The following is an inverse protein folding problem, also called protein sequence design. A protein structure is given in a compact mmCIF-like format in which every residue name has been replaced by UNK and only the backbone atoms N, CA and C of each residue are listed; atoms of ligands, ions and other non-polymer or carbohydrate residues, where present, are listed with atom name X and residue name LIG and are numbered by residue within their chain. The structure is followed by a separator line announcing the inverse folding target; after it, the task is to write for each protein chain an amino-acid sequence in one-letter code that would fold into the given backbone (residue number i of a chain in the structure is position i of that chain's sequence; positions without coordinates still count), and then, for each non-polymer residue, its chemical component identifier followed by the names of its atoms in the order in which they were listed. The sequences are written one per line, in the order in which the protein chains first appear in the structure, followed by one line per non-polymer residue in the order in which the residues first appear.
data_IF_636112066208
#
_entry.id   IF_636112066208
#
_cell.length_a   1.000
_cell.length_b   1.000
_cell.length_c   1.000
_cell.angle_alpha   90.00
_cell.angle_beta   90.00
_cell.angle_gamma   90.00
#
_symmetry.space_group_name_H-M   'P 1'
#
loop_
_entity.id
_entity.type
_entity.pdbx_description
1 polymer ?
#
# COMPACT_ATOMS: atom_id res chain seq x y z
N UNK A 1 8.54 21.35 18.82
CA UNK A 1 8.57 20.09 17.51
C UNK A 1 6.91 19.63 17.57
N UNK A 2 6.03 19.87 16.36
CA UNK A 2 4.26 18.72 16.49
C UNK A 2 5.04 17.29 16.46
N UNK A 3 4.22 16.32 16.97
CA UNK A 3 5.02 15.04 16.42
C UNK A 3 4.06 14.71 15.30
N UNK A 4 5.07 13.86 14.52
CA UNK A 4 4.59 13.26 13.07
C UNK A 4 3.80 12.39 13.29
N UNK A 5 2.42 12.81 12.00
CA UNK A 5 1.41 11.71 12.08
C UNK A 5 1.26 10.93 10.46
N UNK A 6 0.52 10.25 10.50
CA UNK A 6 -0.22 8.96 9.39
C UNK A 6 -0.40 10.57 8.17
N UNK A 7 -0.83 11.68 8.56
CA UNK A 7 -1.64 12.33 7.56
C UNK A 7 -0.80 13.20 7.10
N UNK A 8 0.51 13.42 7.89
CA UNK A 8 1.95 13.99 7.44
C UNK A 8 2.71 13.76 6.20
N UNK A 9 2.71 12.59 6.54
CA UNK A 9 3.13 11.80 4.98
C UNK A 9 2.35 11.54 3.96
N UNK A 10 0.98 11.31 4.47
CA UNK A 10 0.25 11.10 3.23
C UNK A 10 0.28 12.56 2.65
N UNK A 11 0.01 13.79 2.62
CA UNK A 11 0.68 15.17 2.47
C UNK A 11 1.59 15.01 1.85
N UNK A 12 2.76 14.81 2.33
CA UNK A 12 4.35 15.09 1.89
C UNK A 12 4.71 14.19 0.89
N UNK A 13 4.03 12.61 0.66
CA UNK A 13 4.10 11.82 -0.43
C UNK A 13 3.11 11.94 -1.63
N UNK A 14 2.25 12.85 -1.21
CA UNK A 14 0.52 13.37 -2.01
C UNK A 14 0.34 11.84 -2.39
N UNK A 15 0.05 11.39 -1.75
CA UNK A 15 -0.44 9.96 -1.97
C UNK A 15 -2.34 10.14 -2.26
N UNK A 16 -2.53 10.50 -1.82
CA UNK A 16 -4.27 10.74 -2.14
C UNK A 16 -4.28 11.44 -3.98
N UNK A 17 -3.08 12.24 -4.11
CA UNK A 17 -3.10 12.54 -5.39
C UNK A 17 -2.81 11.81 -6.24
N UNK A 18 -1.95 10.51 -6.65
CA UNK A 18 -2.27 9.72 -7.05
C UNK A 18 -2.06 7.84 -6.75
N UNK A 19 -2.72 7.69 -5.48
CA UNK A 19 -2.78 6.15 -5.29
C UNK A 19 -3.88 5.95 -5.86
N UNK A 20 -5.22 6.77 -6.13
CA UNK A 20 -6.26 6.40 -6.77
C UNK A 20 -7.44 5.81 -5.85
N UNK A 21 -7.26 5.55 -4.52
CA UNK A 21 -7.84 5.05 -3.56
C UNK A 21 -7.56 3.75 -3.40
N UNK A 22 -6.52 3.02 -4.35
CA UNK A 22 -6.05 1.33 -4.04
C UNK A 22 -4.84 1.80 -3.08
N UNK A 23 -3.99 2.95 -2.66
CA UNK A 23 -2.78 3.26 -1.99
C UNK A 23 -3.31 4.24 -1.26
N UNK A 24 -2.51 4.11 -0.08
CA UNK A 24 -2.61 4.36 1.36
C UNK A 24 -1.93 4.43 2.26
N UNK A 25 -2.14 5.05 3.69
CA UNK A 25 -1.21 4.76 4.62
C UNK A 25 -2.13 3.93 5.74
N UNK A 26 -1.71 2.75 6.69
CA UNK A 26 -2.49 2.17 7.38
C UNK A 26 -2.00 2.84 8.87
N UNK A 27 -2.66 2.42 9.62
CA UNK A 27 -2.88 2.78 11.11
C UNK A 27 -1.76 2.66 11.94
N UNK A 28 -0.69 1.47 11.15
CA UNK A 28 0.96 1.68 11.18
C UNK A 28 1.77 2.39 10.69
N UNK A 29 1.54 3.08 9.92
CA UNK A 29 2.12 4.06 9.37
C UNK A 29 3.03 3.19 7.73
N UNK A 30 2.42 2.16 7.35
CA UNK A 30 3.10 1.45 6.42
C UNK A 30 2.12 1.82 5.40
N UNK A 31 2.65 1.56 3.90
CA UNK A 31 1.57 1.75 2.88
C UNK A 31 1.52 0.58 2.41
N UNK A 32 -0.37 0.29 2.43
CA UNK A 32 -1.00 -0.06 2.23
C UNK A 32 -2.13 -0.24 1.23
N UNK A 33 -2.41 -1.14 -0.08
CA UNK A 33 -2.28 -1.52 -1.38
C UNK A 33 -4.47 -2.46 -1.00
N UNK A 34 -5.24 -1.44 -1.63
CA UNK A 34 -6.68 -1.97 -0.99
C UNK A 34 -7.22 -2.34 -3.15
N UNK A 35 -6.96 -3.63 -3.58
CA UNK A 35 -6.78 -3.60 -4.89
C UNK A 35 -8.12 -3.53 -5.59
N UNK A 36 -9.78 -3.64 -4.84
CA UNK A 36 -10.60 -3.38 -4.72
C UNK A 36 -11.20 -2.56 -4.15
N UNK A 37 -12.68 -1.75 -4.48
CA UNK A 37 -13.76 -0.83 -3.93
C UNK A 37 -13.98 -1.79 -2.52
N UNK A 38 -14.19 -1.59 -1.35
CA UNK A 38 -14.58 -2.55 -0.04
C UNK A 38 -13.76 -3.66 -0.53
N UNK A 39 -12.63 -4.16 -0.68
CA UNK A 39 -11.72 -5.41 -0.67
C UNK A 39 -11.39 -5.26 0.61
N UNK A 40 -10.06 -6.07 1.00
CA UNK A 40 -9.15 -6.54 1.94
C UNK A 40 -8.14 -5.54 1.24
N UNK A 41 -7.44 -5.12 2.37
CA UNK A 41 -6.50 -4.40 2.21
C UNK A 41 -5.28 -5.13 2.03
N UNK A 42 -3.79 -4.64 1.96
CA UNK A 42 -2.90 -5.33 2.17
C UNK A 42 -1.80 -4.92 2.21
N UNK A 43 -1.41 -4.59 3.41
CA UNK A 43 0.11 -4.37 3.78
C UNK A 43 1.31 -4.69 3.45
N UNK A 44 2.13 -3.54 2.90
CA UNK A 44 3.48 -4.04 1.65
C UNK A 44 4.44 -4.57 2.59
N UNK A 45 4.36 -3.85 4.00
CA UNK A 45 5.94 -4.08 4.90
C UNK A 45 5.35 -5.26 5.55
N UNK A 46 4.36 -5.30 5.99
CA UNK A 46 4.22 -7.25 6.30
C UNK A 46 4.21 -8.57 5.22
N UNK A 47 3.65 -7.78 3.89
CA UNK A 47 3.71 -9.12 2.55
C UNK A 47 5.55 -9.22 2.70
N UNK A 48 6.28 -7.83 2.50
CA UNK A 48 7.96 -7.83 2.42
C UNK A 48 8.49 -9.02 3.62
N UNK A 49 8.20 -8.18 4.60
CA UNK A 49 8.62 -9.30 5.78
C UNK A 49 8.18 -10.95 5.53
N UNK A 50 6.74 -10.86 5.51
CA UNK A 50 7.05 -12.74 4.96
C UNK A 50 7.28 -13.41 3.33
N UNK A 51 7.51 -12.34 2.81
CA UNK A 51 8.68 -12.88 1.11
C UNK A 51 9.72 -13.23 2.04
N UNK A 52 10.11 -12.53 2.59
CA UNK A 52 11.83 -12.75 3.17
C UNK A 52 11.64 -13.89 4.18
N UNK A 53 11.02 -14.49 4.65
CA UNK A 53 10.84 -15.94 4.85
C UNK A 53 10.62 -16.78 4.78
N UNK A 54 9.86 -16.36 3.39
CA UNK A 54 9.99 -17.68 2.39
C UNK A 54 11.38 -17.24 1.23
N UNK A 55 12.48 -17.38 1.62
CA UNK A 55 13.83 -16.66 0.82
C UNK A 55 13.73 -16.14 0.07
N UNK A 56 12.22 -15.30 -0.56
CA UNK A 56 12.05 -14.32 -1.44
C UNK A 56 12.77 -12.94 -1.01
N UNK A 57 14.49 -12.39 -1.04
CA UNK A 57 14.43 -10.90 -0.74
C UNK A 57 14.17 -9.81 -2.55
N UNK A 58 14.29 -8.65 -1.78
CA UNK A 58 13.93 -8.14 -2.89
C UNK A 58 15.58 -7.97 -3.69
N UNK A 59 15.44 -8.02 -5.17
CA UNK A 59 14.23 -6.52 -5.92
C UNK A 59 13.07 -7.86 -6.08
N UNK A 60 11.68 -7.54 -5.67
CA UNK A 60 10.83 -8.25 -5.86
C UNK A 60 9.42 -7.32 -6.95
N UNK A 61 8.72 -8.00 -8.28
CA UNK A 61 7.55 -7.38 -8.62
C UNK A 61 6.60 -7.80 -7.69
N UNK A 62 6.08 -6.98 -7.28
CA UNK A 62 4.45 -7.53 -6.61
C UNK A 62 3.24 -6.60 -7.51
N UNK A 63 2.40 -7.62 -8.37
CA UNK A 63 1.33 -7.48 -8.99
C UNK A 63 -0.31 -7.59 -8.26
N UNK A 64 -1.08 -6.64 -8.68
CA UNK A 64 -2.46 -6.71 -8.13
C UNK A 64 -3.10 -6.84 -9.49
N UNK A 65 -3.46 -7.86 -9.75
CA UNK A 65 -4.10 -7.76 -10.71
C UNK A 65 -6.06 -7.43 -10.55
N UNK A 66 -6.73 -6.94 -9.57
CA UNK A 66 -7.69 -6.63 -9.09
C UNK A 66 -7.64 -5.39 -9.42
N UNK A 67 -6.83 -4.98 -9.53
CA UNK A 67 -6.62 -2.94 -10.11
C UNK A 67 -7.14 -2.89 -11.15
N UNK A 68 -6.46 -3.79 -12.22
CA UNK A 68 -6.85 -3.87 -13.34
C UNK A 68 -7.83 -3.99 -13.71
N UNK A 69 -8.75 -5.03 -13.37
CA UNK A 69 -10.46 -5.28 -13.33
C UNK A 69 -11.12 -4.52 -13.11
N UNK A 70 -10.93 -3.89 -11.73
CA UNK A 70 -11.85 -2.88 -11.22
C UNK A 70 -11.51 -1.38 -11.91
N UNK A 71 -10.35 -0.99 -12.98
CA UNK A 71 -10.42 -0.20 -13.83
C UNK A 71 -11.28 -0.76 -15.21
N UNK A 72 -11.22 -1.71 -15.40
CA UNK A 72 -11.77 -2.10 -16.75
C UNK A 72 -13.21 -2.10 -17.38
N UNK A 73 -13.97 -2.65 -15.49
CA UNK A 73 -15.32 -2.29 -15.27
C UNK A 73 -15.90 -0.50 -15.43
#
# INVERSE_FOLDING_TARGET
MRKWRIEDSEELYNITGWGASYFGINEKGHVAVTPRKDGVAVDLKELMNELQLRDMSAPVLVRFPDILDNRIE
#
